data_IF_627224452223
#
_entry.id   IF_627224452223
#
_cell.length_a   1.000
_cell.length_b   1.000
_cell.length_c   1.000
_cell.angle_alpha   90.00
_cell.angle_beta   90.00
_cell.angle_gamma   90.00
#
_symmetry.space_group_name_H-M   'P 1'
#
loop_
_entity.id
_entity.type
_entity.pdbx_description
1 polymer ?
#
# COMPACT_ATOMS: atom_id res chain seq x y z
N UNK A 1 13.20 -9.84 10.10
CA UNK A 1 11.54 -9.03 10.96
C UNK A 1 12.01 -8.49 12.20
N UNK A 2 12.84 -7.55 12.25
CA UNK A 2 13.26 -6.87 13.89
C UNK A 2 12.85 -5.86 14.10
N UNK A 3 12.13 -5.52 15.23
CA UNK A 3 11.87 -4.18 15.75
C UNK A 3 12.38 -3.58 15.71
N UNK A 4 12.96 -2.13 15.49
CA UNK A 4 14.15 -1.37 15.73
C UNK A 4 13.70 0.20 15.57
N UNK A 5 14.56 0.71 16.22
CA UNK A 5 13.95 2.26 16.48
C UNK A 5 14.10 3.30 15.22
N UNK A 6 13.57 3.99 15.21
CA UNK A 6 13.26 5.15 13.85
C UNK A 6 14.52 5.04 14.09
N UNK A 7 15.83 5.87 14.66
CA UNK A 7 17.00 5.80 14.90
C UNK A 7 17.49 5.35 14.02
N UNK A 8 17.65 3.85 14.36
CA UNK A 8 18.19 2.71 13.97
C UNK A 8 17.78 2.07 12.29
N UNK A 9 16.67 2.68 11.83
CA UNK A 9 16.39 2.36 11.06
C UNK A 9 16.54 3.26 9.82
N UNK A 10 16.78 4.49 10.21
CA UNK A 10 17.37 5.74 9.54
C UNK A 10 18.63 5.49 9.16
N UNK A 11 19.85 4.69 10.19
CA UNK A 11 21.02 3.97 10.06
C UNK A 11 20.84 3.27 8.87
N UNK A 12 20.24 2.55 9.00
CA UNK A 12 19.95 0.93 8.27
C UNK A 12 19.89 1.27 6.89
N UNK A 13 18.59 2.09 6.62
CA UNK A 13 17.96 3.02 5.09
C UNK A 13 18.72 3.46 4.54
N UNK A 14 20.05 4.32 5.21
CA UNK A 14 20.97 5.76 4.52
C UNK A 14 19.79 7.19 4.86
N UNK A 15 19.06 6.99 5.68
CA UNK A 15 18.17 8.16 5.36
C UNK A 15 18.36 9.15 6.87
N UNK A 16 17.89 10.86 6.63
CA UNK A 16 17.76 11.11 7.62
C UNK A 16 16.82 10.67 8.89
N UNK A 17 17.10 11.02 9.80
CA UNK A 17 16.18 10.84 10.79
C UNK A 17 15.17 11.11 11.00
N UNK A 18 15.31 13.12 10.87
CA UNK A 18 14.03 13.80 10.20
C UNK A 18 13.06 13.50 9.31
N UNK A 19 13.39 12.80 8.49
CA UNK A 19 12.43 12.04 7.16
C UNK A 19 11.84 11.08 7.75
N UNK A 20 12.20 10.20 8.55
CA UNK A 20 11.40 9.18 9.21
C UNK A 20 10.59 9.31 10.03
N UNK A 21 10.97 10.32 11.12
CA UNK A 21 10.12 11.01 12.47
C UNK A 21 8.77 11.44 11.61
N UNK A 22 9.01 12.23 10.79
CA UNK A 22 7.97 12.80 9.66
C UNK A 22 6.94 12.18 9.31
N UNK A 23 7.49 10.74 8.39
CA UNK A 23 6.91 9.98 8.17
C UNK A 23 5.87 8.89 9.05
N UNK A 24 6.72 8.92 10.47
CA UNK A 24 6.14 8.46 11.41
C UNK A 24 4.81 9.15 11.34
N UNK A 25 5.33 10.16 11.50
CA UNK A 25 3.78 11.33 12.13
C UNK A 25 2.96 11.04 11.72
N UNK A 26 3.22 11.24 9.54
CA UNK A 26 1.97 11.06 8.88
C UNK A 26 1.23 9.43 8.78
N UNK A 27 1.67 8.38 9.43
CA UNK A 27 1.02 7.20 9.49
C UNK A 27 1.61 6.28 8.24
N UNK A 28 3.05 6.98 7.80
CA UNK A 28 3.18 5.90 7.02
C UNK A 28 4.30 4.54 6.98
N UNK A 29 4.32 4.25 7.86
CA UNK A 29 4.71 3.30 8.48
C UNK A 29 3.59 2.19 8.76
N UNK A 30 3.43 0.95 8.51
CA UNK A 30 2.34 -0.20 8.71
C UNK A 30 2.63 -0.74 9.86
N UNK A 31 3.93 -1.27 9.66
CA UNK A 31 4.72 -1.48 11.24
C UNK A 31 4.58 -1.22 12.72
N UNK A 32 4.41 0.62 12.41
CA UNK A 32 5.17 1.63 13.43
C UNK A 32 4.11 0.99 15.23
N UNK A 33 4.58 0.72 15.95
CA UNK A 33 4.82 0.75 17.24
C UNK A 33 5.46 1.38 17.84
N UNK A 34 4.46 1.62 19.18
CA UNK A 34 4.85 2.47 20.77
C UNK A 34 5.02 1.79 21.49
N UNK A 35 6.81 1.10 21.84
CA UNK A 35 7.05 0.33 23.39
C UNK A 35 7.86 1.23 24.16
N UNK A 36 7.53 1.66 25.35
CA UNK A 36 8.12 2.22 26.32
C UNK A 36 8.41 3.70 25.88
N UNK A 37 7.78 4.27 25.35
CA UNK A 37 7.53 5.48 24.44
C UNK A 37 7.61 5.75 23.71
N UNK A 38 8.69 5.03 23.20
CA UNK A 38 9.74 4.84 22.08
C UNK A 38 9.02 4.34 20.68
N UNK A 39 9.13 4.72 19.80
CA UNK A 39 8.90 4.52 18.18
C UNK A 39 9.30 3.48 17.50
N UNK A 40 8.91 1.88 17.48
CA UNK A 40 9.83 1.33 16.56
C UNK A 40 8.76 0.66 15.04
N UNK A 41 9.51 0.53 14.32
CA UNK A 41 8.89 -0.10 13.38
C UNK A 41 10.07 -1.54 12.82
N UNK A 42 9.29 -2.01 11.37
CA UNK A 42 10.66 -3.23 11.61
C UNK A 42 11.34 -2.98 10.43
N UNK A 43 12.42 -3.75 10.44
CA UNK A 43 14.12 -3.16 9.78
C UNK A 43 13.67 -3.85 8.69
N UNK A 44 13.12 -4.62 8.07
CA UNK A 44 12.48 -5.05 6.53
C UNK A 44 11.61 -3.81 5.67
N UNK A 45 10.65 -2.81 7.15
CA UNK A 45 9.85 -1.97 6.09
C UNK A 45 10.34 -1.30 5.05
N UNK A 46 9.90 -1.30 4.03
CA UNK A 46 10.60 -0.33 2.75
C UNK A 46 10.02 0.93 3.03
N UNK A 47 10.53 2.05 3.19
CA UNK A 47 10.51 3.26 2.98
C UNK A 47 9.54 3.95 2.37
N UNK A 48 8.49 4.63 2.34
CA UNK A 48 7.30 5.14 1.80
C UNK A 48 7.80 5.57 0.44
N UNK A 49 9.13 6.50 0.21
CA UNK A 49 9.17 6.43 -0.64
C UNK A 49 9.84 5.81 -1.68
N UNK A 50 10.72 4.97 -1.23
CA UNK A 50 11.20 3.81 -2.02
C UNK A 50 9.89 2.73 -2.50
N UNK A 51 8.58 2.18 -1.87
CA UNK A 51 8.05 1.90 -2.03
C UNK A 51 7.10 2.34 -3.57
N UNK A 52 7.58 3.74 -3.78
CA UNK A 52 7.21 4.33 -5.16
C UNK A 52 8.54 4.31 -6.21
N UNK A 53 9.63 3.91 -5.81
CA UNK A 53 10.58 3.90 -6.90
C UNK A 53 10.97 2.59 -6.96
N UNK A 54 10.79 1.41 -6.26
CA UNK A 54 11.74 0.05 -6.46
C UNK A 54 10.90 -1.08 -6.92
N UNK A 55 9.77 -0.91 -7.12
CA UNK A 55 9.07 -2.18 -7.69
C UNK A 55 8.71 -2.16 -8.85
N UNK A 56 9.03 -3.14 -9.51
CA UNK A 56 8.95 -3.19 -11.17
C UNK A 56 7.21 -3.06 -11.18
N UNK A 57 5.98 -2.52 -12.23
CA UNK A 57 4.79 -2.59 -12.28
C UNK A 57 4.59 -4.19 -11.82
N UNK A 58 4.80 -5.34 -11.93
CA UNK A 58 4.70 -6.29 -11.73
C UNK A 58 4.65 -6.78 -9.92
N UNK A 59 5.32 -6.15 -9.29
CA UNK A 59 5.56 -6.94 -7.87
C UNK A 59 4.82 -5.98 -7.02
N UNK A 60 4.33 -4.47 -7.94
CA UNK A 60 3.46 -3.64 -7.27
C UNK A 60 2.15 -4.24 -7.36
N UNK A 61 1.53 -4.19 -8.36
CA UNK A 61 0.34 -5.18 -8.70
C UNK A 61 0.02 -6.30 -8.23
N UNK A 62 1.25 -7.12 -7.81
CA UNK A 62 1.07 -8.70 -6.93
C UNK A 62 0.90 -7.46 -5.63
N UNK A 63 1.31 -6.88 -5.25
CA UNK A 63 0.97 -6.50 -3.53
C UNK A 63 -0.48 -5.72 -3.72
N UNK A 64 -0.73 -5.22 -4.71
CA UNK A 64 -1.94 -4.13 -4.82
C UNK A 64 -3.20 -5.59 -4.63
N UNK A 65 -2.83 -6.47 -5.53
CA UNK A 65 -3.63 -7.89 -5.48
C UNK A 65 -3.78 -8.55 -4.36
N UNK A 66 -2.80 -8.53 -4.06
CA UNK A 66 -2.67 -9.40 -2.20
C UNK A 66 -3.67 -8.73 -1.02
N UNK A 67 -4.20 -7.03 -1.46
CA UNK A 67 -4.62 -6.61 -0.37
C UNK A 67 -5.94 -6.72 -1.16
N UNK A 68 -6.68 -6.56 -2.26
CA UNK A 68 -8.04 -6.11 -2.69
C UNK A 68 -8.85 -7.84 -2.75
N UNK A 69 -9.74 -7.22 -2.15
CA UNK A 69 -10.67 -8.67 -1.86
C UNK A 69 -11.27 -9.42 -3.43
N UNK A 70 -11.04 -8.57 -4.64
CA UNK A 70 -11.54 -9.44 -5.94
C UNK A 70 -10.00 -9.96 -6.00
N UNK A 71 -8.71 -10.25 -5.49
CA UNK A 71 -7.39 -10.75 -6.02
C UNK A 71 -7.78 -12.04 -6.42
N UNK A 72 -8.41 -13.12 -5.68
CA UNK A 72 -8.45 -13.90 -6.26
C UNK A 72 -9.39 -13.87 -8.06
N UNK A 73 -10.01 -13.20 -8.48
CA UNK A 73 -10.36 -12.93 -9.63
C UNK A 73 -9.15 -12.05 -10.99
N UNK A 74 -8.66 -12.80 -11.35
CA UNK A 74 -7.39 -12.13 -12.32
C UNK A 74 -8.14 -11.35 -12.93
N UNK A 75 -8.83 -12.02 -13.86
CA UNK A 75 -9.51 -10.70 -14.85
C UNK A 75 -10.18 -9.46 -13.98
N UNK A 76 -11.19 -9.76 -13.32
CA UNK A 76 -11.85 -8.62 -12.84
C UNK A 76 -11.00 -7.48 -11.63
N UNK A 77 -10.08 -8.11 -11.39
CA UNK A 77 -9.08 -7.46 -10.85
C UNK A 77 -7.97 -6.60 -12.02
N UNK A 78 -7.91 -7.11 -13.02
CA UNK A 78 -6.76 -6.70 -13.92
C UNK A 78 -7.52 -5.52 -14.35
N UNK A 79 -9.02 -5.28 -14.53
CA UNK A 79 -9.78 -4.42 -15.61
C UNK A 79 -9.88 -3.62 -14.18
N UNK A 80 -9.96 -4.00 -12.85
CA UNK A 80 -9.98 -2.64 -12.00
C UNK A 80 -9.40 -1.96 -11.69
N UNK A 81 -7.81 -2.84 -11.42
CA UNK A 81 -6.72 -1.95 -11.69
C UNK A 81 -6.44 -1.26 -12.67
N UNK A 82 -7.06 -1.55 -13.90
CA UNK A 82 -6.49 -0.74 -14.97
C UNK A 82 -7.64 0.84 -15.51
N UNK A 83 -8.38 0.78 -14.65
CA UNK A 83 -9.02 1.92 -14.55
C UNK A 83 -8.60 2.69 -13.89
N UNK A 84 -7.66 2.16 -12.65
CA UNK A 84 -7.24 3.12 -11.74
C UNK A 84 -6.05 3.85 -12.48
N UNK A 85 -6.11 5.58 -12.54
CA UNK A 85 -5.09 6.34 -13.24
C UNK A 85 -3.69 6.13 -12.74
N UNK A 86 -2.40 5.93 -13.46
CA UNK A 86 -1.20 5.27 -13.55
C UNK A 86 -0.77 6.47 -12.10
N UNK A 87 -1.26 7.83 -12.28
CA UNK A 87 -0.69 8.43 -11.40
C UNK A 87 -0.62 8.42 -9.97
N UNK A 88 -2.69 8.11 -9.69
CA UNK A 88 -2.86 7.27 -8.65
C UNK A 88 -2.39 6.06 -8.03
N UNK A 89 -2.13 5.43 -9.03
CA UNK A 89 -1.28 3.84 -9.11
C UNK A 89 -0.13 4.30 -8.36
N UNK A 90 0.77 5.36 -8.30
CA UNK A 90 2.28 5.70 -8.27
C UNK A 90 2.57 6.24 -7.04
N UNK A 91 1.10 7.32 -6.56
CA UNK A 91 1.06 7.80 -5.62
C UNK A 91 0.59 7.66 -4.45
N UNK A 92 0.05 6.90 -4.15
CA UNK A 92 -0.68 5.91 -3.27
C UNK A 92 0.17 4.42 -2.86
N UNK A 93 -0.35 4.23 -1.56
CA UNK A 93 0.61 2.80 -1.13
C UNK A 93 -0.40 2.04 -2.12
N UNK A 94 -0.29 0.94 -1.92
CA UNK A 94 -0.83 -0.38 -2.49
C UNK A 94 -2.03 -0.91 -1.73
N UNK A 95 -2.22 -0.76 -0.38
CA UNK A 95 -2.93 -0.63 0.22
C UNK A 95 -4.52 -0.17 0.10
N UNK A 96 -3.90 1.87 -0.62
CA UNK A 96 -5.05 2.28 -0.68
C UNK A 96 -5.58 2.41 -2.01
N UNK A 97 -4.73 2.09 -3.29
CA UNK A 97 -4.82 1.24 -4.32
C UNK A 97 -5.88 -0.01 -4.13
N UNK A 98 -5.74 -0.43 -3.64
CA UNK A 98 -6.21 -2.20 -3.70
C UNK A 98 -7.83 -1.75 -2.74
N UNK A 99 -7.95 -1.32 -1.97
CA UNK A 99 -9.15 -0.13 -1.42
C UNK A 99 -10.44 0.63 -2.76
N UNK A 100 -9.83 0.98 -3.59
CA UNK A 100 -10.01 1.72 -4.79
C UNK A 100 -10.63 0.82 -6.22
N UNK A 101 -9.70 -0.46 -5.99
CA UNK A 101 -10.33 -1.48 -6.62
C UNK A 101 -11.05 -2.32 -6.83
N UNK A 102 -11.06 -2.45 -5.16
CA UNK A 102 -12.45 -2.82 -4.65
C UNK A 102 -13.80 -2.11 -4.51
N UNK A 103 -13.59 -0.95 -4.66
CA UNK A 103 -14.83 -0.20 -4.45
C UNK A 103 -15.07 -0.14 -6.09
N UNK A 104 -13.86 0.10 -7.10
CA UNK A 104 -14.48 0.23 -8.34
C UNK A 104 -15.60 -1.52 -8.84
N UNK A 105 -15.09 -2.89 -8.15
CA UNK A 105 -14.96 -4.19 -8.06
C UNK A 105 -16.97 -4.16 -7.56
N UNK A 106 -16.81 -3.31 -6.46
CA UNK A 106 -17.97 -3.43 -5.85
C UNK A 106 -19.34 -2.60 -6.90
N UNK A 107 -19.08 -1.32 -7.27
CA UNK A 107 -19.98 -0.57 -8.01
C UNK A 107 -20.35 -1.45 -9.37
N UNK A 108 -19.24 -2.26 -9.87
CA UNK A 108 -19.55 -2.94 -11.40
C UNK A 108 -20.10 -4.20 -10.85
N UNK A 109 -19.94 -5.15 -9.68
CA UNK A 109 -21.10 -6.13 -9.32
C UNK A 109 -22.28 -5.99 -8.97
N UNK A 110 -22.45 -4.82 -8.66
CA UNK A 110 -23.92 -4.19 -7.82
C UNK A 110 -24.42 -3.26 -8.67
N UNK A 111 -24.09 -2.74 -9.90
CA UNK A 111 -24.41 -2.66 -10.92
C UNK A 111 -25.12 -2.91 -11.92
N UNK A 112 -24.21 -4.49 -12.11
CA UNK A 112 -24.82 -5.58 -13.02
C UNK A 112 -26.15 -6.77 -11.73
N UNK A 113 -25.82 -6.59 -11.04
CA UNK A 113 -27.12 -6.56 -10.26
C UNK A 113 -28.45 -6.10 -10.38
N UNK A 114 -28.17 -4.74 -10.22
CA UNK A 114 -29.45 -3.65 -10.44
C UNK A 114 -30.16 -3.67 -11.96
N UNK A 115 -29.62 -4.51 -12.91
CA UNK A 115 -29.19 -4.84 -14.06
C UNK A 115 -29.76 -5.68 -14.61
N UNK A 116 -29.73 -6.80 -13.84
CA UNK A 116 -30.08 -8.30 -14.08
C UNK A 116 -31.75 -8.35 -13.42
N UNK A 117 -31.93 -7.39 -12.35
CA UNK A 117 -33.17 -7.55 -11.47
C UNK A 117 -34.61 -6.13 -12.50
N UNK A 118 -34.21 -5.58 -13.85
CA UNK A 118 -34.94 -4.74 -15.03
C UNK A 118 -35.80 -5.44 -15.68
#
# INVERSE_FOLDING_TARGET
MALVTLSEYAAAHGLRINNVRTARNRGKFATAVKQHGVWLVDDAEPFYSDAARGHGQGERDDMIRRYAACGDDPQAFGACLDAVPAQVRDALPAQDVAAIVDALHHMYTSGYADGQAA
#
